data_IF_359539932605
#
_entry.id   IF_359539932605
#
_cell.length_a   1.000
_cell.length_b   1.000
_cell.length_c   1.000
_cell.angle_alpha   90.00
_cell.angle_beta   90.00
_cell.angle_gamma   90.00
#
_symmetry.space_group_name_H-M   'P 1'
#
loop_
_entity.id
_entity.type
_entity.pdbx_description
1 polymer ?
#
# COMPACT_ATOMS: atom_id res chain seq x y z
N UNK A 1 16.54 31.84 -33.61
CA UNK A 1 16.51 30.33 -33.35
C UNK A 1 15.52 30.46 -32.03
N UNK A 2 14.45 30.06 -32.67
CA UNK A 2 13.14 29.74 -31.23
C UNK A 2 13.86 28.17 -30.81
N UNK A 3 13.42 28.41 -29.34
CA UNK A 3 13.75 27.25 -28.51
C UNK A 3 12.30 26.31 -29.25
N UNK A 4 12.40 25.28 -29.29
CA UNK A 4 11.35 23.78 -29.15
C UNK A 4 10.96 23.37 -28.42
N UNK A 5 10.15 23.56 -27.49
CA UNK A 5 8.98 23.45 -26.87
C UNK A 5 8.99 21.63 -26.99
N UNK A 6 9.85 20.67 -26.18
CA UNK A 6 9.48 19.19 -26.13
C UNK A 6 7.93 19.23 -25.24
N UNK A 7 6.76 19.34 -25.73
CA UNK A 7 5.93 18.52 -24.96
C UNK A 7 6.06 17.38 -24.56
N UNK A 8 6.42 17.23 -23.44
CA UNK A 8 6.53 15.48 -22.87
C UNK A 8 4.88 15.41 -22.14
N UNK A 9 4.02 14.31 -23.48
CA UNK A 9 2.87 13.87 -23.05
C UNK A 9 3.38 12.71 -22.28
N UNK A 10 2.70 13.14 -20.69
CA UNK A 10 2.68 12.08 -19.65
C UNK A 10 1.34 10.92 -20.21
N UNK A 11 1.79 10.40 -20.77
CA UNK A 11 1.03 8.47 -20.98
C UNK A 11 0.82 8.38 -19.62
N UNK A 12 -0.38 8.35 -19.59
CA UNK A 12 -1.56 7.98 -18.56
C UNK A 12 -1.33 6.29 -19.01
N UNK A 13 -0.49 5.39 -18.10
CA UNK A 13 -0.98 4.27 -17.99
C UNK A 13 -2.39 3.93 -17.44
N UNK A 14 -3.08 3.83 -18.70
CA UNK A 14 -4.56 2.92 -18.58
C UNK A 14 -3.77 1.24 -18.03
N UNK A 15 -4.03 1.24 -16.86
CA UNK A 15 -3.83 -0.62 -17.01
C UNK A 15 -5.15 -1.14 -17.41
N UNK A 16 -5.10 -1.82 -18.77
CA UNK A 16 -5.93 -2.57 -19.49
C UNK A 16 -6.84 -2.97 -18.50
N UNK A 17 -8.43 -2.84 -17.93
CA UNK A 17 -9.75 -3.41 -17.25
C UNK A 17 -9.54 -4.43 -18.10
N UNK A 18 -9.30 -5.68 -18.00
CA UNK A 18 -9.97 -6.96 -18.32
C UNK A 18 -11.49 -6.16 -18.65
N UNK A 19 -11.97 -7.31 -19.59
CA UNK A 19 -13.16 -7.27 -20.74
C UNK A 19 -14.56 -7.81 -19.45
N UNK A 20 -15.52 -6.24 -19.27
CA UNK A 20 -16.48 -7.20 -18.40
C UNK A 20 -16.59 -7.11 -16.76
N UNK A 21 -15.51 -5.58 -16.22
CA UNK A 21 -15.75 -5.55 -14.84
C UNK A 21 -17.57 -5.63 -14.26
N UNK A 22 -17.80 -6.13 -13.45
CA UNK A 22 -19.43 -6.53 -13.03
C UNK A 22 -19.45 -4.73 -12.13
N UNK A 23 -20.42 -4.18 -12.13
CA UNK A 23 -20.69 -3.01 -10.85
C UNK A 23 -20.50 -3.54 -9.83
N UNK A 24 -19.53 -2.92 -9.23
CA UNK A 24 -19.43 -3.15 -7.76
C UNK A 24 -20.82 -2.41 -7.06
N UNK A 25 -20.86 -3.09 -6.09
CA UNK A 25 -21.89 -2.62 -4.72
C UNK A 25 -20.91 -2.21 -3.82
N UNK A 26 -21.04 -0.82 -3.59
CA UNK A 26 -21.07 -0.16 -2.48
C UNK A 26 -21.38 0.33 -1.44
N UNK A 27 -21.53 -0.14 0.04
CA UNK A 27 -22.14 0.56 0.67
C UNK A 27 -20.94 1.35 1.88
N UNK A 28 -21.85 2.51 2.27
CA UNK A 28 -21.27 3.49 3.00
C UNK A 28 -22.18 3.45 4.24
N UNK A 29 -22.12 3.38 5.37
CA UNK A 29 -22.86 3.39 6.62
C UNK A 29 -21.55 3.12 7.77
N UNK A 30 -22.68 4.00 8.49
CA UNK A 30 -21.54 4.64 10.36
C UNK A 30 -20.43 4.85 10.02
N UNK A 31 -19.97 5.28 9.18
CA UNK A 31 -18.50 5.43 8.81
C UNK A 31 -17.52 4.42 8.30
N UNK A 32 -18.29 3.42 8.01
CA UNK A 32 -17.69 2.37 7.17
C UNK A 32 -18.23 1.68 6.12
N UNK A 33 -16.90 1.53 5.20
CA UNK A 33 -17.70 1.47 3.93
C UNK A 33 -16.88 -0.33 3.18
N UNK A 34 -18.37 -0.63 2.69
CA UNK A 34 -18.13 -2.12 2.46
C UNK A 34 -17.91 -2.20 0.65
N UNK A 35 -17.18 -2.36 -0.38
CA UNK A 35 -16.96 -2.82 -1.62
C UNK A 35 -17.00 -4.02 -2.06
N UNK A 36 -17.74 -4.55 -2.90
CA UNK A 36 -18.42 -5.85 -3.13
C UNK A 36 -18.43 -6.07 -4.41
N UNK A 37 -17.32 -6.71 -5.52
CA UNK A 37 -16.92 -7.17 -6.72
C UNK A 37 -16.84 -8.35 -6.94
N UNK A 38 -17.97 -9.33 -8.02
CA UNK A 38 -17.53 -10.11 -8.57
C UNK A 38 -16.40 -10.18 -9.66
N UNK A 39 -15.21 -10.77 -9.19
CA UNK A 39 -13.84 -10.47 -10.25
C UNK A 39 -13.66 -12.17 -11.23
N UNK A 40 -12.98 -11.95 -12.10
CA UNK A 40 -12.55 -13.16 -12.74
C UNK A 40 -11.39 -14.08 -11.57
N UNK A 41 -10.91 -13.44 -10.73
CA UNK A 41 -9.96 -13.66 -9.20
C UNK A 41 -10.80 -14.14 -8.18
N UNK A 42 -11.80 -14.37 -8.41
CA UNK A 42 -12.76 -14.16 -6.82
C UNK A 42 -13.31 -13.62 -6.78
N UNK A 43 -14.74 -13.27 -6.44
CA UNK A 43 -15.57 -12.46 -5.14
C UNK A 43 -14.96 -12.10 -4.31
N UNK A 44 -14.37 -10.50 -4.61
CA UNK A 44 -14.35 -9.45 -3.62
C UNK A 44 -14.32 -9.09 -3.17
N UNK A 45 -14.42 -8.99 -1.43
CA UNK A 45 -15.01 -7.78 -0.70
C UNK A 45 -13.94 -7.10 0.46
N UNK A 46 -13.83 -5.79 0.02
CA UNK A 46 -12.68 -4.69 0.86
C UNK A 46 -13.42 -3.88 1.81
N UNK A 47 -13.16 -4.08 2.97
CA UNK A 47 -14.12 -2.94 4.16
C UNK A 47 -12.91 -2.27 4.28
N UNK A 48 -13.50 -0.53 4.34
CA UNK A 48 -12.63 0.56 5.34
C UNK A 48 -12.92 1.09 6.64
N UNK A 49 -12.40 0.98 7.66
CA UNK A 49 -12.81 1.56 8.40
C UNK A 49 -11.85 1.94 9.14
N UNK A 50 -12.05 2.45 10.72
CA UNK A 50 -11.12 3.05 11.73
C UNK A 50 -10.33 1.58 12.21
N UNK A 51 -9.07 1.47 12.15
CA UNK A 51 -8.71 0.08 12.51
C UNK A 51 -6.99 0.59 13.01
N UNK A 52 -6.30 -0.87 13.93
CA UNK A 52 -5.11 -0.68 14.11
C UNK A 52 -5.05 0.49 15.63
N UNK A 53 -3.70 0.05 16.16
CA UNK A 53 -3.51 0.93 17.24
C UNK A 53 -3.95 2.28 17.40
N UNK A 54 -3.28 2.88 16.46
CA UNK A 54 -4.02 4.52 15.88
C UNK A 54 -5.37 4.72 16.15
N UNK A 55 -6.04 4.02 15.38
CA UNK A 55 -7.58 4.29 14.93
C UNK A 55 -7.70 4.92 13.83
N UNK A 56 -6.58 4.49 12.81
CA UNK A 56 -6.48 5.12 11.57
C UNK A 56 -7.84 4.54 10.35
N UNK A 57 -8.21 5.46 9.58
CA UNK A 57 -9.08 5.50 8.39
C UNK A 57 -8.49 4.58 7.43
N UNK A 58 -8.46 3.32 7.25
CA UNK A 58 -7.80 2.49 6.12
C UNK A 58 -8.72 1.31 5.37
N UNK A 59 -7.72 0.88 4.76
CA UNK A 59 -9.10 -0.59 4.34
C UNK A 59 -8.62 -1.91 5.41
N UNK A 60 -9.39 -2.08 6.05
CA UNK A 60 -9.65 -2.73 7.43
C UNK A 60 -9.79 -4.26 7.20
N UNK A 61 -10.54 -5.28 6.32
CA UNK A 61 -10.20 -6.18 5.82
C UNK A 61 -10.44 -6.46 4.23
N UNK A 62 -9.98 -7.66 3.70
CA UNK A 62 -10.08 -7.64 2.39
C UNK A 62 -10.52 -9.16 2.35
N UNK A 63 -11.47 -9.78 2.21
CA UNK A 63 -11.73 -11.10 1.64
C UNK A 63 -11.82 -11.80 -0.12
N UNK A 64 -11.50 -12.62 0.37
CA UNK A 64 -11.88 -13.62 -1.85
C UNK A 64 -13.01 -14.59 -1.26
N UNK A 65 -13.87 -14.86 -1.73
CA UNK A 65 -14.67 -15.71 -2.24
C UNK A 65 -14.85 -16.29 -0.59
N UNK A 66 -15.10 -15.75 0.20
CA UNK A 66 -15.85 -15.13 1.87
C UNK A 66 -14.42 -15.58 2.85
N UNK A 67 -12.88 -15.69 2.44
CA UNK A 67 -12.41 -16.15 2.79
C UNK A 67 -11.36 -14.64 3.16
N UNK A 68 -11.18 -14.65 4.64
CA UNK A 68 -10.08 -13.21 4.89
C UNK A 68 -8.84 -13.52 4.54
N UNK A 69 -8.32 -12.09 3.78
CA UNK A 69 -7.04 -12.81 3.29
C UNK A 69 -5.74 -11.39 3.71
N UNK A 70 -6.13 -10.47 3.78
CA UNK A 70 -5.83 -9.49 4.25
C UNK A 70 -5.78 -9.25 6.29
N UNK A 71 -5.16 -9.25 7.30
CA UNK A 71 -5.08 -8.94 8.88
C UNK A 71 -5.33 -7.51 8.93
N UNK A 72 -6.20 -7.67 9.62
CA UNK A 72 -7.18 -6.23 10.08
C UNK A 72 -6.30 -5.32 10.64
N UNK A 73 -4.92 -6.15 11.42
CA UNK A 73 -3.68 -5.18 12.04
C UNK A 73 -2.88 -5.00 11.08
N UNK A 74 -2.73 -5.04 9.88
CA UNK A 74 -1.38 -4.83 9.12
C UNK A 74 -1.72 -3.14 8.68
N UNK A 75 -0.78 -2.62 8.75
CA UNK A 75 0.13 -1.68 8.76
C UNK A 75 -0.06 -0.86 7.13
N UNK A 76 -0.85 -0.89 5.97
CA UNK A 76 -0.96 -1.03 5.14
C UNK A 76 -0.05 0.48 4.10
N UNK A 77 -0.61 1.07 5.56
CA UNK A 77 0.63 2.22 5.37
C UNK A 77 1.68 2.34 6.31
N UNK A 78 3.03 2.38 6.32
CA UNK A 78 3.89 2.21 7.40
C UNK A 78 4.16 3.19 7.75
N UNK A 79 4.71 2.89 9.54
CA UNK A 79 4.77 4.28 10.68
C UNK A 79 6.66 4.40 9.61
N UNK A 80 6.52 5.79 10.31
CA UNK A 80 7.97 6.46 10.16
C UNK A 80 8.64 5.73 11.97
N UNK A 81 9.81 5.64 11.77
CA UNK A 81 10.98 5.45 12.46
C UNK A 81 11.79 7.10 12.59
N UNK A 82 11.47 7.62 13.76
CA UNK A 82 12.23 8.83 14.13
C UNK A 82 13.71 8.31 15.14
N UNK A 83 14.54 9.05 14.50
CA UNK A 83 16.06 8.24 15.08
C UNK A 83 15.97 8.72 16.50
N UNK A 84 16.57 7.37 17.08
CA UNK A 84 16.24 6.92 18.42
C UNK A 84 15.09 7.65 19.15
N UNK A 85 13.71 7.85 18.71
CA UNK A 85 13.23 8.47 19.24
C UNK A 85 11.48 8.38 19.22
N UNK A 86 11.72 6.68 18.27
CA UNK A 86 10.05 6.14 18.52
C UNK A 86 9.64 6.20 16.70
N UNK A 87 8.12 5.21 17.09
CA UNK A 87 7.18 5.80 15.68
C UNK A 87 6.13 6.13 15.35
N UNK A 88 5.84 7.01 14.51
CA UNK A 88 4.55 7.53 14.37
C UNK A 88 3.96 7.25 13.16
N UNK A 89 2.78 6.81 13.59
CA UNK A 89 1.59 6.59 12.18
C UNK A 89 1.63 4.89 12.29
N UNK A 90 0.95 4.33 11.47
CA UNK A 90 0.88 3.00 11.18
C UNK A 90 -0.10 2.56 12.08
N UNK A 91 0.44 0.89 12.83
CA UNK A 91 -0.11 0.44 13.92
C UNK A 91 0.66 0.46 15.17
N UNK A 92 1.43 2.05 15.29
CA UNK A 92 2.14 1.77 16.09
C UNK A 92 2.31 3.45 17.13
N UNK A 93 2.29 3.15 18.59
CA UNK A 93 2.26 3.97 19.74
C UNK A 93 3.33 4.11 20.23
N UNK A 94 3.43 5.00 20.90
CA UNK A 94 4.36 5.58 21.60
C UNK A 94 3.57 5.50 23.03
N UNK A 95 3.89 4.35 23.86
CA UNK A 95 3.27 3.70 25.04
C UNK A 95 2.20 3.52 24.79
N UNK A 96 1.32 4.39 25.68
CA UNK A 96 -0.01 4.28 25.47
C UNK A 96 -0.73 5.22 24.76
N UNK A 97 -0.21 6.33 24.15
CA UNK A 97 -0.75 7.55 23.64
C UNK A 97 -0.59 7.49 21.75
N UNK A 98 -1.54 7.92 20.95
CA UNK A 98 -1.58 7.82 19.94
C UNK A 98 -0.15 8.45 19.35
N UNK A 99 0.35 7.76 17.78
CA UNK A 99 1.34 8.14 16.99
C UNK A 99 0.85 9.12 15.88
N UNK A 100 -0.54 8.54 15.44
CA UNK A 100 -1.28 9.80 15.14
C UNK A 100 -2.86 9.40 14.79
N UNK A 101 -3.66 10.46 13.97
CA UNK A 101 -5.18 10.29 14.16
C UNK A 101 -5.53 10.65 12.44
N UNK A 102 -6.93 10.53 12.15
CA UNK A 102 -7.42 10.57 11.41
C UNK A 102 -7.95 12.24 11.41
N UNK A 103 -7.73 12.70 10.58
CA UNK A 103 -8.84 14.37 10.40
C UNK A 103 -9.74 14.11 9.71
N UNK A 104 -9.69 14.03 8.53
CA UNK A 104 -11.11 13.63 7.68
C UNK A 104 -11.15 12.66 6.92
N UNK A 105 -12.35 12.15 6.48
CA UNK A 105 -12.13 11.18 5.15
C UNK A 105 -13.30 11.76 4.21
N UNK A 106 -12.55 11.45 2.88
CA UNK A 106 -13.87 11.67 2.00
C UNK A 106 -14.41 10.53 1.16
N UNK A 107 -15.60 10.11 0.42
CA UNK A 107 -15.63 9.10 -0.33
C UNK A 107 -16.16 9.63 -1.77
N UNK A 108 -16.03 8.60 -2.24
CA UNK A 108 -17.12 8.98 -3.94
C UNK A 108 -16.82 7.81 -4.86
N UNK A 109 -17.78 7.15 -5.48
CA UNK A 109 -17.53 6.24 -6.34
C UNK A 109 -18.32 6.71 -7.88
N UNK A 110 -17.09 6.31 -8.73
CA UNK A 110 -17.22 7.28 -9.86
C UNK A 110 -17.42 8.42 -10.49
N UNK A 111 -16.41 9.07 -9.25
CA UNK A 111 -16.44 10.19 -9.62
C UNK A 111 -17.39 11.28 -8.76
N UNK A 112 -18.27 10.62 -8.19
CA UNK A 112 -19.43 11.09 -7.00
C UNK A 112 -19.16 11.10 -5.57
N UNK A 113 -19.35 11.89 -4.99
CA UNK A 113 -19.29 12.11 -3.69
C UNK A 113 -20.24 11.30 -3.19
N UNK A 114 -19.83 10.25 -2.00
CA UNK A 114 -21.26 9.29 -1.38
C UNK A 114 -21.31 9.99 -0.20
N UNK A 115 -22.44 9.88 0.65
CA UNK A 115 -23.32 10.14 1.80
C UNK A 115 -22.93 9.29 2.97
N UNK A 116 -23.04 8.73 3.73
CA UNK A 116 -23.49 8.09 4.54
C UNK A 116 -24.86 7.40 4.48
N UNK A 117 -24.65 6.26 5.02
CA UNK A 117 -26.40 5.67 4.99
C UNK A 117 -26.84 5.65 3.31
N UNK A 118 -26.21 5.09 2.40
CA UNK A 118 -25.92 4.73 1.34
C UNK A 118 -26.01 3.04 0.94
N UNK A 119 -26.48 2.70 -0.45
CA UNK A 119 -25.57 1.56 -1.06
C UNK A 119 -26.02 2.06 -2.34
N UNK A 120 -25.31 1.97 -2.90
CA UNK A 120 -25.09 2.35 -4.79
C UNK A 120 -23.88 1.02 -5.32
N UNK A 121 -24.21 1.31 -6.78
CA UNK A 121 -23.76 0.34 -8.04
C UNK A 121 -22.47 1.56 -8.35
N UNK A 122 -21.35 0.76 -8.49
CA UNK A 122 -20.39 1.35 -9.56
C UNK A 122 -19.16 1.21 -9.89
N UNK A 123 -18.21 1.34 -10.34
CA UNK A 123 -16.93 0.59 -10.65
C UNK A 123 -15.63 1.41 -10.09
N UNK A 124 -15.60 2.33 -9.67
CA UNK A 124 -14.27 2.94 -9.43
C UNK A 124 -14.89 3.72 -8.08
N UNK A 125 -14.37 3.00 -6.82
CA UNK A 125 -14.24 3.85 -5.60
C UNK A 125 -12.94 3.95 -4.89
N UNK A 126 -13.39 5.70 -4.68
CA UNK A 126 -12.14 6.27 -4.29
C UNK A 126 -12.13 6.89 -3.01
N UNK A 127 -11.52 6.49 -1.89
CA UNK A 127 -11.28 6.93 -0.35
C UNK A 127 -10.05 7.72 -0.51
N UNK A 128 -10.53 9.02 0.46
CA UNK A 128 -9.40 10.02 0.34
C UNK A 128 -9.61 10.15 2.08
N UNK A 129 -8.04 10.31 2.32
CA UNK A 129 -7.81 9.92 3.92
C UNK A 129 -7.11 10.89 4.37
N UNK A 130 -7.41 12.14 5.49
CA UNK A 130 -6.15 13.04 5.35
C UNK A 130 -5.85 12.75 7.38
N UNK A 131 -4.26 12.50 7.49
CA UNK A 131 -3.87 11.87 8.30
C UNK A 131 -2.95 13.09 9.42
N UNK A 132 -2.53 13.21 10.87
CA UNK A 132 -2.26 13.94 11.14
C UNK A 132 -0.71 12.40 11.69
N UNK A 133 -0.07 12.95 11.86
CA UNK A 133 1.22 12.14 12.40
C UNK A 133 1.91 12.99 13.56
N UNK A 134 2.21 12.45 14.78
CA UNK A 134 2.73 12.82 15.56
C UNK A 134 3.74 12.84 15.75
N UNK A 135 4.57 13.58 16.60
CA UNK A 135 6.22 13.16 16.74
C UNK A 135 5.95 12.62 18.34
N UNK A 136 7.10 11.26 18.28
CA UNK A 136 7.29 10.43 19.94
C UNK A 136 7.05 11.18 20.52
N UNK A 137 8.57 12.37 20.75
CA UNK A 137 8.71 12.51 21.96
C UNK A 137 8.16 13.70 23.00
N UNK A 138 6.82 14.78 22.45
CA UNK A 138 5.82 15.32 22.76
C UNK A 138 4.38 15.66 21.78
N UNK A 139 4.40 14.91 21.18
CA UNK A 139 2.70 14.85 20.12
C UNK A 139 2.89 15.91 19.54
N UNK A 140 4.11 16.68 19.34
CA UNK A 140 3.36 17.67 18.51
C UNK A 140 3.05 16.97 16.71
N UNK A 141 3.05 18.00 15.91
CA UNK A 141 2.50 17.14 14.42
C UNK A 141 3.93 17.52 14.08
N UNK A 142 3.78 15.81 13.57
CA UNK A 142 5.48 15.56 12.91
C UNK A 142 4.73 15.74 11.43
N UNK A 143 3.86 15.35 10.87
CA UNK A 143 3.70 15.65 9.48
C UNK A 143 1.92 15.48 9.08
N UNK A 144 1.59 15.93 8.09
CA UNK A 144 0.47 16.26 7.44
C UNK A 144 0.08 14.11 6.43
N UNK A 145 -0.22 14.00 6.57
CA UNK A 145 -0.49 12.49 5.68
C UNK A 145 -1.55 12.42 4.84
N UNK A 146 -1.17 12.55 3.77
CA UNK A 146 -2.65 12.32 2.54
C UNK A 146 -2.76 10.84 1.75
N UNK A 147 -3.77 10.42 1.67
CA UNK A 147 -3.79 8.83 1.76
C UNK A 147 -5.01 9.03 0.54
N UNK A 148 -4.70 8.43 -0.95
CA UNK A 148 -5.85 7.83 -1.82
C UNK A 148 -5.93 6.59 -2.09
N UNK A 149 -6.79 5.85 -1.70
CA UNK A 149 -7.05 4.93 -2.11
C UNK A 149 -7.99 4.69 -3.21
N UNK A 150 -8.02 4.12 -4.26
CA UNK A 150 -8.78 3.64 -5.38
C UNK A 150 -8.75 2.21 -5.96
N UNK A 151 -10.18 1.70 -5.59
CA UNK A 151 -10.63 0.23 -5.67
C UNK A 151 -11.07 0.27 -6.54
N UNK A 152 -10.88 -0.66 -7.81
CA UNK A 152 -11.32 -1.52 -8.71
C UNK A 152 -10.89 -2.92 -8.79
N UNK A 153 -12.22 -3.78 -9.09
CA UNK A 153 -11.56 -5.61 -9.23
C UNK A 153 -11.15 -5.55 -8.08
N UNK A 154 -10.19 -6.43 -7.88
CA UNK A 154 -9.54 -7.04 -7.25
C UNK A 154 -8.12 -6.14 -6.42
N UNK A 155 -8.34 -5.04 -6.87
CA UNK A 155 -7.28 -4.13 -6.20
C UNK A 155 -7.50 -3.40 -5.84
N UNK A 156 -6.24 -2.43 -4.81
CA UNK A 156 -7.03 -1.30 -4.48
C UNK A 156 -5.45 -0.64 -4.95
N UNK A 157 -5.36 0.69 -5.79
CA UNK A 157 -4.26 2.09 -5.89
C UNK A 157 -4.21 2.80 -4.60
N UNK A 158 -2.98 2.46 -4.13
CA UNK A 158 -2.47 3.58 -3.01
C UNK A 158 -1.84 4.47 -3.48
N UNK A 159 -2.36 6.00 -3.44
CA UNK A 159 -0.90 6.88 -3.13
C UNK A 159 -0.68 7.42 -2.22
N UNK A 160 0.14 7.93 -1.71
CA UNK A 160 0.39 8.64 -0.30
C UNK A 160 1.42 9.65 -0.24
N UNK A 161 1.34 10.82 0.54
CA UNK A 161 1.50 11.87 0.46
C UNK A 161 1.89 12.85 1.70
N UNK A 162 3.04 13.10 2.00
CA UNK A 162 3.64 13.55 3.55
C UNK A 162 4.07 14.93 3.53
N UNK A 163 3.47 16.16 4.07
CA UNK A 163 4.01 17.03 4.13
C UNK A 163 4.47 16.73 5.82
N UNK A 164 6.06 17.30 6.06
CA UNK A 164 6.63 17.19 6.95
C UNK A 164 6.35 18.47 8.13
N UNK A 165 5.70 19.18 9.28
CA UNK A 165 5.49 20.33 9.85
C UNK A 165 6.56 20.51 11.09
N UNK A 166 7.23 19.36 11.42
CA UNK A 166 8.09 19.25 12.45
C UNK A 166 9.70 20.32 12.59
N UNK A 167 10.21 20.46 13.05
CA UNK A 167 11.89 20.87 13.54
C UNK A 167 12.37 19.50 12.60
N UNK A 168 13.97 20.34 12.30
CA UNK A 168 14.68 19.21 11.91
C UNK A 168 14.83 18.33 12.32
N UNK A 169 15.00 17.11 11.60
CA UNK A 169 14.56 15.87 12.56
C UNK A 169 15.23 14.58 11.76
N UNK A 170 15.63 13.70 12.13
CA UNK A 170 16.08 12.54 11.17
C UNK A 170 15.00 11.64 10.78
N UNK A 171 15.11 10.87 10.09
CA UNK A 171 13.97 9.60 9.48
C UNK A 171 14.91 8.19 9.40
N UNK A 172 15.20 7.64 10.46
CA UNK A 172 16.11 7.22 10.73
C UNK A 172 15.47 5.50 9.49
N UNK A 173 13.83 5.27 9.07
CA UNK A 173 13.14 4.44 8.48
C UNK A 173 11.55 4.65 7.70
N UNK A 174 11.59 4.56 6.58
CA UNK A 174 9.76 4.61 6.24
C UNK A 174 9.67 2.84 5.70
N UNK A 175 8.75 2.50 6.07
CA UNK A 175 8.46 1.41 5.65
C UNK A 175 6.95 1.85 4.65
N UNK A 176 7.01 2.21 3.65
CA UNK A 176 5.73 2.90 2.75
C UNK A 176 4.61 1.79 2.17
N UNK A 177 4.73 1.18 2.02
CA UNK A 177 4.06 0.25 1.57
C UNK A 177 3.91 -1.22 2.24
N UNK A 178 3.19 -1.93 2.76
CA UNK A 178 3.31 -3.45 4.00
C UNK A 178 1.77 -3.83 4.10
N UNK A 179 2.23 -5.37 4.15
CA UNK A 179 0.83 -6.26 4.20
C UNK A 179 1.10 -7.07 5.62
N UNK A 180 0.33 -7.90 5.50
CA UNK A 180 0.09 -8.95 6.83
C UNK A 180 -0.95 -9.51 6.19
N UNK A 181 -0.87 -11.14 6.04
CA UNK A 181 -2.00 -12.30 5.69
C UNK A 181 -2.43 -12.27 7.16
N UNK A 182 -3.69 -12.73 7.25
CA UNK A 182 -4.34 -13.32 7.84
C UNK A 182 -3.72 -14.88 8.76
N UNK A 183 -3.26 -15.84 7.71
CA UNK A 183 -2.22 -17.01 8.28
C UNK A 183 -0.80 -16.35 7.37
N UNK A 184 0.29 -17.18 8.20
CA UNK A 184 1.59 -17.10 7.84
C UNK A 184 1.90 -17.44 6.39
N UNK A 185 2.73 -16.57 6.03
CA UNK A 185 3.35 -17.35 4.63
C UNK A 185 3.90 -18.13 4.60
N UNK A 186 3.91 -19.09 2.94
CA UNK A 186 3.86 -20.68 2.49
C UNK A 186 5.24 -20.09 2.05
N UNK A 187 5.21 -19.00 0.71
CA UNK A 187 5.95 -18.71 -0.31
C UNK A 187 6.02 -16.90 -0.36
N UNK A 188 7.45 -16.88 -0.71
CA UNK A 188 6.79 -15.47 -1.42
C UNK A 188 7.67 -15.43 -2.63
N UNK A 189 7.51 -14.92 -3.53
CA UNK A 189 8.09 -14.79 -5.08
C UNK A 189 8.38 -13.09 -5.29
N UNK A 190 9.47 -12.84 -4.81
CA UNK A 190 9.75 -11.73 -5.50
C UNK A 190 9.90 -11.32 -7.33
N UNK A 191 9.37 -10.14 -7.63
CA UNK A 191 9.28 -9.37 -8.70
C UNK A 191 11.04 -9.81 -9.41
N UNK A 192 11.38 -10.28 -10.13
CA UNK A 192 12.52 -10.07 -11.18
C UNK A 192 12.52 -9.44 -12.85
N UNK A 193 14.01 -9.12 -13.20
CA UNK A 193 14.05 -8.60 -14.15
C UNK A 193 13.53 -9.82 -15.34
N UNK A 194 13.07 -9.67 -16.26
CA UNK A 194 12.48 -9.85 -17.35
C UNK A 194 11.95 -11.90 -16.58
N UNK A 195 10.79 -10.97 -16.21
CA UNK A 195 9.47 -12.52 -15.90
C UNK A 195 10.80 -13.83 -15.09
N UNK A 196 11.86 -13.47 -14.75
CA UNK A 196 12.38 -14.30 -13.83
C UNK A 196 11.80 -14.48 -12.57
N UNK A 197 10.89 -14.84 -11.92
CA UNK A 197 10.35 -15.48 -10.69
C UNK A 197 10.70 -16.28 -9.98
N UNK A 198 11.42 -15.92 -8.67
CA UNK A 198 11.84 -16.80 -7.77
C UNK A 198 11.28 -16.69 -6.87
N UNK A 199 10.54 -18.02 -6.37
CA UNK A 199 9.93 -18.43 -5.25
C UNK A 199 10.34 -19.12 -4.15
N UNK A 200 10.71 -18.50 -2.96
CA UNK A 200 11.42 -18.53 -1.85
C UNK A 200 10.29 -19.28 -0.77
N UNK A 201 10.47 -20.81 -0.18
CA UNK A 201 9.67 -21.09 1.03
C UNK A 201 10.23 -19.94 2.65
N UNK A 202 8.75 -19.49 2.65
CA UNK A 202 9.24 -18.48 3.87
C UNK A 202 9.34 -19.78 5.10
N UNK A 203 9.90 -20.33 5.95
CA UNK A 203 9.94 -20.77 7.21
C UNK A 203 9.73 -19.67 8.33
N UNK A 204 8.98 -20.66 9.27
CA UNK A 204 8.35 -19.55 10.79
C UNK A 204 9.61 -19.71 11.87
N UNK A 205 10.74 -19.55 11.11
CA UNK A 205 11.85 -19.29 12.23
C UNK A 205 12.45 -18.25 12.39
N UNK A 206 11.86 -17.23 12.33
CA UNK A 206 12.40 -16.25 12.73
C UNK A 206 13.50 -15.40 11.86
N UNK A 207 13.92 -15.42 10.97
CA UNK A 207 14.64 -15.07 9.88
C UNK A 207 13.96 -13.81 8.84
N UNK A 208 14.37 -12.54 9.14
CA UNK A 208 14.17 -12.10 8.45
C UNK A 208 14.83 -12.02 6.76
N UNK A 209 14.13 -12.18 5.57
CA UNK A 209 14.85 -12.01 4.25
C UNK A 209 14.83 -10.53 3.64
N UNK A 210 16.40 -10.40 3.61
CA UNK A 210 16.23 -8.98 2.89
C UNK A 210 16.83 -8.88 2.02
N UNK A 211 16.41 -7.96 0.53
CA UNK A 211 17.15 -8.01 -0.69
C UNK A 211 17.50 -6.81 -1.19
N UNK A 212 18.98 -6.54 -1.39
CA UNK A 212 19.26 -5.39 -1.18
C UNK A 212 19.71 -4.89 -2.62
N UNK A 213 19.18 -3.48 -3.17
CA UNK A 213 19.31 -2.73 -4.44
C UNK A 213 19.63 -3.33 -5.38
N UNK A 214 20.88 -4.06 -4.94
CA UNK A 214 22.26 -4.82 -6.20
C UNK A 214 20.93 -6.03 -6.87
N UNK A 215 20.51 -6.78 -5.31
CA UNK A 215 20.05 -7.77 -5.83
C UNK A 215 19.05 -8.04 -6.59
N UNK A 216 18.31 -6.92 -5.79
CA UNK A 216 16.95 -6.55 -6.25
C UNK A 216 16.15 -5.11 -7.49
N UNK A 217 17.26 -4.88 -8.05
CA UNK A 217 16.95 -3.13 -9.04
C UNK A 217 15.59 -2.91 -9.03
N UNK A 218 14.95 -4.03 -9.24
CA UNK A 218 13.17 -3.85 -9.41
C UNK A 218 12.46 -4.91 -8.51
N UNK A 219 12.64 -5.02 -7.42
CA UNK A 219 11.88 -5.72 -6.23
C UNK A 219 11.04 -4.72 -5.42
N UNK A 220 10.13 -3.96 -6.58
CA UNK A 220 8.77 -3.65 -6.48
C UNK A 220 8.47 -3.90 -5.99
N UNK A 221 7.83 -5.34 -6.17
CA UNK A 221 6.88 -6.37 -6.54
C UNK A 221 7.21 -7.39 -5.41
N UNK A 222 6.19 -7.90 -4.75
CA UNK A 222 5.94 -9.15 -4.19
C UNK A 222 4.53 -10.11 -4.53
N UNK A 223 5.05 -11.68 -4.43
CA UNK A 223 3.87 -12.08 -4.63
C UNK A 223 3.90 -13.06 -3.28
N UNK A 224 3.09 -12.91 -2.19
CA UNK A 224 2.39 -13.47 -1.23
C UNK A 224 1.59 -14.55 -1.25
N UNK A 225 2.17 -15.62 -0.82
CA UNK A 225 0.75 -16.92 -0.78
C UNK A 225 1.09 -17.33 0.96
N UNK A 226 -0.30 -17.22 1.05
CA UNK A 226 -0.67 -18.32 2.04
C UNK A 226 -2.06 -19.36 1.80
N UNK A 227 -1.76 -20.38 2.50
CA UNK A 227 -3.27 -21.04 2.62
C UNK A 227 -4.46 -20.31 2.67
N UNK A 228 -4.96 -18.79 2.63
CA UNK A 228 -6.15 -18.59 2.00
C UNK A 228 -6.18 -17.91 0.79
N UNK A 229 -4.82 -17.56 0.04
CA UNK A 229 -4.64 -17.33 -1.45
C UNK A 229 -3.47 -16.38 -1.75
N UNK A 230 -3.51 -15.79 -2.31
CA UNK A 230 -1.73 -14.69 -3.06
C UNK A 230 -2.41 -13.45 -2.29
N UNK A 231 -1.77 -12.79 -2.67
CA UNK A 231 -1.40 -11.09 -2.55
C UNK A 231 -0.07 -10.58 -3.23
N UNK A 232 -0.74 -9.91 -3.73
CA UNK A 232 0.75 -9.31 -4.57
C UNK A 232 1.09 -7.41 -4.46
N UNK A 233 1.91 -7.15 -3.98
CA UNK A 233 2.02 -5.82 -3.77
C UNK A 233 3.16 -5.09 -4.83
N UNK A 234 2.89 -4.22 -5.14
CA UNK A 234 3.90 -3.53 -6.35
C UNK A 234 3.79 -1.68 -5.86
N UNK A 235 5.06 -1.38 -5.69
CA UNK A 235 5.45 0.00 -5.71
C UNK A 235 5.75 0.34 -7.02
N UNK A 236 5.52 1.63 -7.47
CA UNK A 236 5.82 1.87 -8.29
C UNK A 236 7.06 3.42 -8.01
N UNK A 237 7.95 2.92 -9.08
CA UNK A 237 9.17 3.90 -9.08
C UNK A 237 8.87 5.13 -9.31
N UNK A 238 8.35 5.56 -9.78
CA UNK A 238 7.68 7.27 -10.13
C UNK A 238 6.72 7.64 -9.04
N UNK A 239 6.13 7.19 -8.17
CA UNK A 239 5.67 7.90 -6.98
C UNK A 239 6.48 7.69 -5.77
N UNK A 240 7.95 7.97 -6.12
CA UNK A 240 8.87 8.04 -4.78
C UNK A 240 9.35 9.45 -4.39
N UNK A 241 8.60 9.99 -4.93
CA UNK A 241 8.94 11.57 -5.28
C UNK A 241 10.77 12.37 -5.21
N UNK A 242 11.24 13.07 -5.05
CA UNK A 242 12.47 13.56 -5.42
C UNK A 242 13.38 13.03 -4.56
N UNK A 243 13.25 12.75 -3.21
CA UNK A 243 13.70 11.77 -2.39
C UNK A 243 14.12 10.47 -2.07
N UNK A 244 14.36 9.56 -3.17
CA UNK A 244 14.15 8.10 -3.02
C UNK A 244 15.71 8.00 -2.47
N UNK A 245 15.01 8.00 -0.32
CA UNK A 245 16.62 8.01 0.09
C UNK A 245 16.86 6.69 0.61
N UNK A 246 16.05 5.14 -0.10
CA UNK A 246 17.19 4.13 0.18
C UNK A 246 18.52 4.55 -0.28
N UNK A 247 19.84 4.23 0.26
CA UNK A 247 20.46 4.53 -0.18
C UNK A 247 20.97 2.86 -0.76
N UNK A 248 22.09 2.72 -1.13
CA UNK A 248 22.21 0.63 -0.99
C UNK A 248 21.91 0.02 -0.03
N UNK A 249 21.32 0.78 0.25
CA UNK A 249 20.37 -0.72 1.86
C UNK A 249 19.50 -1.41 1.22
N UNK A 250 18.71 -2.15 1.82
CA UNK A 250 17.60 -2.91 1.35
C UNK A 250 16.72 -2.35 0.70
N UNK A 251 15.94 -2.69 -0.13
CA UNK A 251 14.46 -1.72 -1.01
C UNK A 251 13.52 -2.46 0.15
N UNK A 252 13.25 -3.84 0.43
CA UNK A 252 12.27 -4.57 0.71
C UNK A 252 12.83 -5.87 2.01
N UNK A 253 12.07 -5.77 3.06
CA UNK A 253 12.19 -6.45 3.82
C UNK A 253 10.70 -7.35 4.17
N UNK A 254 11.53 -8.62 4.61
CA UNK A 254 10.23 -9.69 5.00
C UNK A 254 10.70 -10.22 6.32
N UNK A 255 9.86 -9.79 7.29
CA UNK A 255 9.57 -10.70 8.84
C UNK A 255 9.01 -11.61 8.81
N UNK A 256 9.94 -13.52 8.72
CA UNK A 256 9.27 -13.69 8.78
C UNK A 256 8.54 -14.64 9.97
N UNK A 257 8.78 -13.67 11.02
CA UNK A 257 8.07 -13.61 12.80
C UNK A 257 6.48 -13.34 12.50
N UNK A 258 6.71 -12.41 11.49
CA UNK A 258 5.28 -11.88 11.47
C UNK A 258 4.46 -11.80 10.76
N UNK A 259 5.01 -12.62 9.73
CA UNK A 259 4.09 -12.97 8.42
C UNK A 259 3.75 -11.24 7.38
N UNK A 260 4.79 -10.57 7.56
CA UNK A 260 4.72 -8.95 7.17
C UNK A 260 6.10 -9.01 5.87
N UNK A 261 5.63 -7.80 4.88
CA UNK A 261 6.00 -7.89 3.94
C UNK A 261 6.11 -6.15 3.55
N UNK A 262 7.70 -5.28 4.26
CA UNK A 262 7.73 -4.19 3.65
C UNK A 262 8.56 -3.88 2.80
N UNK A 263 7.90 -2.70 2.24
CA UNK A 263 9.16 -2.11 1.25
C UNK A 263 9.37 -0.60 1.89
N UNK A 264 10.79 -0.89 2.20
CA UNK A 264 11.57 0.59 2.53
C UNK A 264 11.66 0.98 1.90
N UNK A 265 11.47 2.54 2.18
CA UNK A 265 11.45 3.90 1.17
C UNK A 265 12.16 4.52 1.51
N UNK A 266 13.21 4.97 2.64
CA UNK A 266 13.60 5.78 3.13
C UNK A 266 14.43 5.31 4.10
N UNK A 267 15.40 5.33 4.41
CA UNK A 267 16.83 5.47 5.45
C UNK A 267 17.47 6.36 5.74
N UNK A 268 17.49 6.85 6.82
CA UNK A 268 18.74 7.57 7.46
C UNK A 268 18.19 9.20 6.73
N UNK A 269 17.44 9.47 6.90
CA UNK A 269 17.32 11.12 6.30
C UNK A 269 16.74 12.19 6.87
N UNK A 270 17.57 13.21 6.84
CA UNK A 270 16.92 14.52 7.39
C UNK A 270 15.57 15.17 6.91
N UNK A 271 14.92 15.64 7.78
CA UNK A 271 13.40 15.93 7.22
C UNK A 271 13.54 17.20 8.00
N UNK A 272 12.55 18.17 7.81
CA UNK A 272 11.92 19.67 8.29
C UNK A 272 10.79 20.10 7.69
N UNK A 273 9.91 21.42 8.13
CA UNK A 273 9.00 21.92 7.70
C UNK A 273 9.05 22.34 6.54
N UNK A 274 8.22 21.75 5.43
CA UNK A 274 8.10 21.97 3.99
C UNK A 274 8.75 20.85 3.43
N UNK A 275 9.52 19.82 3.84
CA UNK A 275 9.58 19.02 3.30
C UNK A 275 8.50 17.55 2.68
N UNK A 276 8.89 17.38 1.77
CA UNK A 276 7.50 16.83 0.90
C UNK A 276 7.36 15.38 0.74
N UNK A 277 7.18 14.39 0.46
CA UNK A 277 7.33 12.81 0.19
C UNK A 277 6.23 12.39 -0.15
N UNK A 278 6.51 11.63 -1.21
CA UNK A 278 5.15 10.55 -1.73
C UNK A 278 5.48 9.38 -2.22
N UNK A 279 4.83 8.21 -1.94
CA UNK A 279 4.68 7.39 -3.16
C UNK A 279 3.40 6.73 -3.47
N UNK A 280 3.63 5.47 -4.76
CA UNK A 280 2.44 4.99 -5.11
C UNK A 280 2.92 3.48 -4.93
N UNK A 281 1.56 2.73 -4.97
CA UNK A 281 1.82 1.37 -5.24
C UNK A 281 0.28 0.68 -5.19
N UNK A 282 0.33 -0.85 -5.75
CA UNK A 282 -1.13 -1.31 -5.56
C UNK A 282 -0.76 -2.81 -4.92
N UNK A 283 -1.90 -2.80 -4.14
CA UNK A 283 -2.24 -4.51 -3.82
C UNK A 283 -3.10 -4.85 -4.44
N UNK A 284 -3.21 -6.07 -4.80
CA UNK A 284 -4.09 -6.98 -5.85
C UNK A 284 -4.16 -8.12 -4.56
N UNK A 285 -5.10 -9.44 -4.91
CA UNK A 285 -5.40 -10.19 -4.18
C UNK A 285 -6.52 -11.52 -5.19
N UNK A 286 -5.65 -12.31 -4.76
CA UNK A 286 -6.32 -13.77 -6.03
C UNK A 286 -6.52 -14.82 -5.27
N UNK A 287 -7.22 -15.96 -5.67
CA UNK A 287 -7.72 -17.04 -5.32
C UNK A 287 -6.81 -18.29 -5.66
N UNK A 288 -5.95 -18.03 -7.06
CA UNK A 288 -5.78 -19.15 -7.57
C UNK A 288 -4.08 -18.58 -8.23
N UNK A 289 -2.52 -19.20 -8.22
CA UNK A 289 -1.24 -18.58 -8.96
C UNK A 289 -1.79 -18.34 -9.89
N UNK A 290 -0.94 -16.85 -9.49
CA UNK A 290 -0.61 -15.92 -11.03
C UNK A 290 -0.31 -16.75 -11.95
N UNK A 291 -0.61 -17.48 -12.77
CA UNK A 291 0.13 -18.15 -14.10
C UNK A 291 0.57 -17.47 -15.11
N UNK A 292 1.36 -17.88 -15.73
CA UNK A 292 1.90 -17.08 -17.40
C UNK A 292 1.33 -16.68 -18.15
N UNK A 293 0.00 -17.35 -17.95
CA UNK A 293 -1.15 -17.10 -18.49
C UNK A 293 -1.99 -16.07 -18.34
N UNK A 294 -1.94 -15.62 -16.88
CA UNK A 294 -2.48 -14.65 -16.17
C UNK A 294 -1.71 -13.35 -16.82
N UNK A 295 -0.28 -13.85 -16.87
CA UNK A 295 0.61 -12.42 -16.89
C UNK A 295 0.62 -11.59 -18.14
N UNK A 296 0.07 -12.92 -19.66
CA UNK A 296 -0.01 -12.56 -20.74
C UNK A 296 -1.19 -12.10 -21.05
N UNK A 297 -2.69 -12.05 -20.31
CA UNK A 297 -3.97 -11.92 -20.30
C UNK A 297 -3.91 -11.00 -20.43
N UNK A 298 -3.27 -10.04 -19.43
CA UNK A 298 -3.45 -8.20 -19.31
C UNK A 298 -2.97 -7.40 -19.95
N UNK A 299 -2.15 -8.07 -20.98
CA UNK A 299 -1.12 -7.55 -22.41
C UNK A 299 -0.37 -7.46 -22.10
N UNK A 300 0.13 -6.60 -20.56
CA UNK A 300 1.31 -6.33 -20.26
C UNK A 300 1.01 -6.93 -18.91
N UNK A 301 2.31 -7.30 -18.43
CA UNK A 301 2.68 -8.36 -17.58
C UNK A 301 1.89 -7.78 -16.26
N UNK A 302 1.55 -8.03 -15.32
CA UNK A 302 1.01 -7.27 -14.35
C UNK A 302 1.79 -6.61 -13.55
N UNK A 303 3.57 -6.52 -13.95
CA UNK A 303 4.09 -6.05 -13.49
C UNK A 303 5.36 -5.96 -14.29
N UNK A 304 5.45 -5.97 -15.86
CA UNK A 304 6.57 -5.52 -16.71
C UNK A 304 6.46 -4.09 -16.58
N UNK A 305 7.60 -3.81 -16.55
CA UNK A 305 8.49 -2.22 -16.39
C UNK A 305 8.98 -2.01 -17.46
#
# INVERSE_FOLDING_TARGET
>A
MKPAHVIIAAAALSFGVPAASHAATVTYNDGKISYAEKTPWGDIDIAFANCMANNLYTFSSVSIDGIEVNHTESDNIGPFLIDRKGWSGGNHLNGERLSAHTRSVRVSLDGKELKNDCSVKGKILTVEVDNILLHPSDDSELANEHVIYTVSGNSIDVKASHEFLCAPETIERYYGMQSMFVNEYETLTPGGKFSTWTTYPVTSTGNEIQFTKAEAPQFSTFIEHSKNGYQASHMTRDGLGDRHMVGDDDIIFIGNSWSKTYHKIIGMQPVRSGDRFNWHGIYSWFREPITDNCRNASGDGIFEY
#
